data_IF_266801715733
#
_entry.id   IF_266801715733
#
_cell.length_a   1.000
_cell.length_b   1.000
_cell.length_c   1.000
_cell.angle_alpha   90.00
_cell.angle_beta   90.00
_cell.angle_gamma   90.00
#
_symmetry.space_group_name_H-M   'P 1'
#
loop_
_entity.id
_entity.type
_entity.pdbx_description
1 polymer ?
#
# COMPACT_ATOMS: atom_id res chain seq x y z
N UNK A 1 -86.26 16.66 -59.70
CA UNK A 1 -86.38 16.55 -58.20
C UNK A 1 -85.73 15.09 -57.02
N UNK A 2 -86.19 13.92 -57.58
CA UNK A 2 -85.90 13.17 -56.62
C UNK A 2 -83.97 12.88 -56.75
N UNK A 3 -83.67 12.47 -58.04
CA UNK A 3 -82.46 12.53 -58.46
C UNK A 3 -81.18 13.33 -58.17
N UNK A 4 -81.23 14.66 -57.90
CA UNK A 4 -80.74 16.08 -57.37
C UNK A 4 -80.42 15.69 -55.83
N UNK A 5 -81.49 15.19 -54.94
CA UNK A 5 -81.42 14.88 -53.64
C UNK A 5 -80.89 14.01 -52.95
N UNK A 6 -80.56 12.62 -53.65
CA UNK A 6 -79.62 11.34 -53.40
C UNK A 6 -78.20 11.62 -53.81
N UNK A 7 -78.04 12.49 -54.72
CA UNK A 7 -76.62 12.74 -55.56
C UNK A 7 -75.97 13.57 -54.35
N UNK A 8 -77.03 14.45 -53.86
CA UNK A 8 -76.63 15.70 -51.96
C UNK A 8 -75.81 14.99 -51.43
N UNK A 9 -77.33 13.55 -51.11
CA UNK A 9 -76.95 13.19 -49.75
C UNK A 9 -75.64 12.18 -49.69
N UNK A 10 -75.65 11.16 -50.96
CA UNK A 10 -74.27 10.54 -51.03
C UNK A 10 -73.38 11.18 -50.81
N UNK A 11 -73.18 12.66 -51.57
CA UNK A 11 -72.00 13.66 -51.46
C UNK A 11 -71.58 13.66 -49.99
N UNK A 12 -72.63 14.39 -49.25
CA UNK A 12 -72.32 14.45 -47.51
C UNK A 12 -72.03 13.21 -47.00
N UNK A 13 -72.16 12.34 -47.53
CA UNK A 13 -71.98 10.92 -46.75
C UNK A 13 -70.35 11.00 -46.99
N UNK A 14 -70.08 11.27 -48.28
CA UNK A 14 -68.46 10.80 -48.83
C UNK A 14 -67.55 11.60 -47.83
N UNK A 15 -67.82 12.80 -47.82
CA UNK A 15 -67.35 14.66 -46.91
C UNK A 15 -66.99 13.66 -45.37
N UNK A 16 -68.33 13.26 -45.16
CA UNK A 16 -67.79 12.95 -43.70
C UNK A 16 -67.32 11.66 -43.58
N UNK A 17 -67.67 10.72 -44.49
CA UNK A 17 -66.41 9.38 -44.23
C UNK A 17 -65.13 9.79 -44.47
N UNK A 18 -64.41 10.67 -45.51
CA UNK A 18 -63.19 11.65 -46.11
C UNK A 18 -62.55 11.81 -44.48
N UNK A 19 -63.83 12.94 -44.14
CA UNK A 19 -63.21 13.52 -42.63
C UNK A 19 -62.97 12.60 -41.52
N UNK A 20 -63.47 11.52 -41.44
CA UNK A 20 -63.31 10.67 -40.37
C UNK A 20 -61.93 9.79 -40.63
N UNK A 21 -61.99 9.69 -42.13
CA UNK A 21 -60.55 8.84 -42.11
C UNK A 21 -59.58 9.50 -42.14
N UNK A 22 -59.71 10.66 -42.16
CA UNK A 22 -58.54 11.58 -42.41
C UNK A 22 -58.13 12.11 -40.97
N UNK A 23 -58.75 12.07 -39.85
CA UNK A 23 -58.54 12.05 -38.61
C UNK A 23 -58.23 10.46 -37.75
N UNK A 24 -58.57 9.09 -38.18
CA UNK A 24 -58.02 7.75 -38.06
C UNK A 24 -56.59 8.15 -38.47
N UNK A 25 -56.04 8.69 -39.38
CA UNK A 25 -54.75 8.94 -40.31
C UNK A 25 -54.02 9.86 -39.27
N UNK A 26 -54.40 10.51 -39.02
CA UNK A 26 -53.67 11.14 -38.44
C UNK A 26 -53.29 11.38 -37.16
N UNK A 27 -53.91 10.64 -36.18
CA UNK A 27 -53.79 10.13 -35.16
C UNK A 27 -53.01 9.02 -34.73
N UNK A 28 -52.69 8.11 -36.38
CA UNK A 28 -51.90 7.07 -36.26
C UNK A 28 -50.49 7.47 -36.53
N UNK A 29 -50.76 8.41 -37.33
CA UNK A 29 -48.96 9.43 -37.59
C UNK A 29 -48.57 10.08 -35.98
N UNK A 30 -49.24 10.28 -35.61
CA UNK A 30 -48.93 10.86 -34.48
C UNK A 30 -48.57 9.76 -33.38
N UNK A 31 -49.05 8.68 -32.87
CA UNK A 31 -49.02 7.96 -32.54
C UNK A 31 -47.55 6.76 -32.72
N UNK A 32 -47.03 6.99 -34.22
CA UNK A 32 -45.63 6.44 -34.82
C UNK A 32 -44.60 7.20 -34.42
N UNK A 33 -45.12 8.62 -34.76
CA UNK A 33 -43.49 9.53 -34.39
C UNK A 33 -43.54 9.27 -33.13
N UNK A 34 -44.54 9.15 -31.82
CA UNK A 34 -44.49 9.59 -30.40
C UNK A 34 -43.47 8.01 -30.07
N UNK A 35 -43.58 6.73 -30.32
CA UNK A 35 -43.02 5.99 -30.38
C UNK A 35 -41.75 5.82 -30.87
N UNK A 36 -41.70 6.30 -32.00
CA UNK A 36 -40.52 6.51 -32.95
C UNK A 36 -38.89 7.41 -32.44
N UNK A 37 -39.75 8.74 -31.84
CA UNK A 37 -39.06 9.19 -30.92
C UNK A 37 -38.79 8.85 -29.55
N UNK A 38 -39.04 8.16 -29.05
CA UNK A 38 -38.87 7.55 -27.62
C UNK A 38 -37.75 6.64 -27.68
N UNK A 39 -37.42 5.56 -28.89
CA UNK A 39 -37.12 4.55 -29.21
C UNK A 39 -35.45 5.40 -29.19
N UNK A 40 -35.39 6.54 -30.61
CA UNK A 40 -34.70 7.25 -30.87
C UNK A 40 -33.94 8.27 -29.79
N UNK A 41 -34.97 8.01 -28.60
CA UNK A 41 -34.39 9.71 -27.62
C UNK A 41 -33.73 8.07 -26.67
N UNK A 42 -33.82 6.72 -26.81
CA UNK A 42 -33.28 5.88 -25.74
C UNK A 42 -31.81 5.21 -26.54
N UNK A 43 -31.84 6.22 -27.77
CA UNK A 43 -30.04 5.84 -28.31
C UNK A 43 -29.57 7.10 -28.30
N UNK A 44 -29.85 8.03 -27.86
CA UNK A 44 -29.42 8.98 -27.40
C UNK A 44 -27.73 8.48 -26.64
N UNK A 45 -27.25 9.21 -27.54
CA UNK A 45 -25.31 8.80 -26.22
C UNK A 45 -25.65 9.43 -24.84
N UNK A 46 -25.28 8.13 -23.98
CA UNK A 46 -24.91 8.83 -22.76
C UNK A 46 -24.20 9.66 -22.17
N UNK A 47 -24.39 10.87 -22.51
CA UNK A 47 -23.22 11.94 -22.46
C UNK A 47 -22.86 12.46 -21.15
N UNK A 48 -23.90 12.16 -20.46
CA UNK A 48 -24.01 12.09 -18.97
C UNK A 48 -22.44 10.71 -18.19
N UNK A 49 -22.72 9.74 -19.12
CA UNK A 49 -21.58 8.34 -18.27
C UNK A 49 -20.30 8.73 -19.20
N UNK A 50 -20.57 9.77 -20.29
CA UNK A 50 -19.10 9.88 -21.35
C UNK A 50 -18.63 11.00 -20.22
N UNK A 51 -19.46 11.51 -19.33
CA UNK A 51 -18.95 12.60 -18.68
C UNK A 51 -17.78 12.32 -17.37
N UNK A 52 -18.63 11.17 -16.94
CA UNK A 52 -18.75 10.51 -16.02
C UNK A 52 -17.28 9.58 -15.96
N UNK A 53 -17.08 9.03 -17.00
CA UNK A 53 -16.04 8.08 -17.36
C UNK A 53 -14.69 9.39 -17.25
N UNK A 54 -15.21 10.41 -18.15
CA UNK A 54 -14.10 11.11 -18.53
C UNK A 54 -13.44 11.69 -16.76
N UNK A 55 -14.41 12.25 -15.90
CA UNK A 55 -14.34 12.58 -14.81
C UNK A 55 -13.47 11.65 -14.15
N UNK A 56 -13.49 10.36 -13.45
CA UNK A 56 -13.02 9.22 -13.38
C UNK A 56 -11.74 9.21 -13.98
N UNK A 57 -11.52 9.41 -15.21
CA UNK A 57 -10.02 8.83 -15.76
C UNK A 57 -9.22 9.84 -15.31
N UNK A 58 -9.48 11.12 -15.61
CA UNK A 58 -8.77 12.52 -15.03
C UNK A 58 -8.56 12.15 -13.43
N UNK A 59 -9.37 11.72 -12.95
CA UNK A 59 -9.12 11.65 -11.43
C UNK A 59 -8.40 10.79 -10.74
N UNK A 60 -8.20 9.27 -11.67
CA UNK A 60 -6.99 8.50 -11.86
C UNK A 60 -5.93 8.68 -12.15
N UNK A 61 -5.31 10.10 -13.28
CA UNK A 61 -4.53 10.36 -13.89
C UNK A 61 -4.25 11.07 -12.73
N UNK A 62 -4.88 11.75 -12.12
CA UNK A 62 -4.28 12.66 -11.33
C UNK A 62 -3.54 12.18 -9.88
N UNK A 63 -4.77 11.09 -9.24
CA UNK A 63 -4.02 10.00 -8.49
C UNK A 63 -2.65 9.15 -8.88
N UNK A 64 -2.85 8.79 -9.79
CA UNK A 64 -1.55 8.12 -10.37
C UNK A 64 -0.56 8.71 -10.48
N UNK A 65 -0.63 10.85 -10.70
CA UNK A 65 0.10 11.24 -10.40
C UNK A 65 0.51 12.14 -9.24
N UNK A 66 0.03 11.49 -8.81
CA UNK A 66 0.25 11.98 -6.64
C UNK A 66 0.76 11.23 -6.33
N UNK A 67 0.38 9.70 -6.48
CA UNK A 67 1.40 8.67 -6.19
C UNK A 67 2.68 8.62 -7.03
N UNK A 68 3.04 8.75 -8.20
CA UNK A 68 4.15 9.09 -8.81
C UNK A 68 5.00 10.13 -8.47
N UNK A 69 4.73 11.03 -7.57
CA UNK A 69 5.13 12.27 -6.69
C UNK A 69 6.03 11.85 -5.76
N UNK A 70 5.22 10.84 -5.09
CA UNK A 70 5.25 10.31 -3.50
C UNK A 70 6.22 8.92 -3.86
N UNK A 71 6.24 8.31 -4.95
CA UNK A 71 7.12 6.99 -4.91
C UNK A 71 8.77 7.56 -5.34
N UNK A 72 8.83 8.54 -5.68
CA UNK A 72 10.15 8.88 -5.55
C UNK A 72 10.86 9.66 -4.46
N UNK A 73 11.38 9.04 -3.23
CA UNK A 73 11.64 8.88 -1.76
C UNK A 73 10.34 8.75 -0.87
N UNK A 74 10.16 7.97 0.16
CA UNK A 74 9.48 8.25 1.03
C UNK A 74 9.60 9.52 1.59
N UNK A 75 9.02 10.45 1.76
CA UNK A 75 9.42 11.90 2.81
C UNK A 75 9.85 11.32 3.67
N UNK A 76 10.01 10.66 4.42
CA UNK A 76 10.09 10.03 5.49
C UNK A 76 11.92 9.19 5.56
N UNK A 77 12.68 8.97 4.22
CA UNK A 77 13.86 8.50 4.10
C UNK A 77 15.16 9.36 4.10
N UNK A 78 16.32 8.73 5.00
CA UNK A 78 17.61 9.46 5.70
C UNK A 78 18.48 8.58 4.33
N UNK A 79 19.09 9.21 3.89
CA UNK A 79 20.18 8.59 3.06
C UNK A 79 21.50 8.56 4.06
N UNK A 80 21.50 6.77 3.86
CA UNK A 80 23.13 6.24 4.48
C UNK A 80 24.39 7.02 4.24
N UNK A 81 24.89 7.36 4.76
CA UNK A 81 26.22 7.95 4.34
C UNK A 81 27.43 6.89 4.13
N UNK A 82 28.06 7.02 2.99
CA UNK A 82 29.48 5.72 3.18
C UNK A 82 30.09 5.65 4.03
N UNK A 83 30.33 4.90 4.94
CA UNK A 83 30.93 4.40 5.60
C UNK A 83 33.01 3.87 4.98
N UNK A 84 33.04 3.80 3.88
CA UNK A 84 34.05 3.49 3.31
C UNK A 84 35.26 4.46 3.80
N UNK A 85 36.57 3.80 3.50
CA UNK A 85 37.12 1.88 4.20
C UNK A 85 37.07 1.54 5.85
N UNK A 86 35.86 2.58 6.07
CA UNK A 86 35.96 1.90 7.72
C UNK A 86 35.02 0.64 7.33
N UNK A 87 35.34 -0.39 8.07
CA UNK A 87 34.41 -1.68 7.86
C UNK A 87 33.90 -2.14 9.34
N UNK A 88 33.98 -1.02 10.19
CA UNK A 88 33.00 -1.29 11.11
C UNK A 88 31.54 -1.16 10.92
N UNK A 89 30.77 -2.38 11.11
CA UNK A 89 29.32 -2.29 10.65
C UNK A 89 28.80 -2.18 12.13
N UNK A 90 29.31 -1.81 13.14
CA UNK A 90 28.80 -1.68 14.29
C UNK A 90 28.15 0.16 14.01
N UNK A 91 28.59 1.05 13.13
CA UNK A 91 27.67 2.45 13.12
C UNK A 91 27.78 2.86 11.27
N UNK A 92 26.60 3.41 11.29
CA UNK A 92 26.15 4.17 10.00
C UNK A 92 26.17 5.72 10.57
N UNK A 93 26.29 7.00 9.45
CA UNK A 93 25.99 8.26 9.79
C UNK A 93 24.79 8.26 8.62
N UNK A 94 23.88 8.86 8.61
CA UNK A 94 22.05 9.03 8.50
C UNK A 94 22.64 10.39 7.76
N UNK A 95 21.63 11.29 6.85
CA UNK A 95 21.66 12.40 6.65
C UNK A 95 20.31 13.50 7.16
N UNK A 96 19.93 12.47 8.11
CA UNK A 96 18.64 13.61 8.98
C UNK A 96 19.56 13.68 9.72
N UNK A 97 19.34 15.00 10.93
CA UNK A 97 19.42 15.47 12.67
C UNK A 97 18.09 15.94 12.95
N UNK A 98 18.54 16.64 13.74
CA UNK A 98 17.47 18.20 14.67
C UNK A 98 16.46 18.54 13.51
N UNK A 99 17.10 19.23 12.41
CA UNK A 99 16.03 19.74 11.46
C UNK A 99 15.11 18.83 10.72
N UNK A 100 15.25 17.60 10.89
CA UNK A 100 14.27 16.40 10.06
C UNK A 100 13.23 16.03 11.47
N UNK A 101 13.46 16.65 12.51
CA UNK A 101 12.80 15.79 13.85
C UNK A 101 13.70 14.98 14.57
N UNK A 102 15.17 14.53 14.05
CA UNK A 102 15.41 13.35 15.06
C UNK A 102 15.79 13.31 16.22
N UNK A 103 15.74 12.70 17.23
CA UNK A 103 16.54 12.49 18.22
C UNK A 103 17.11 10.99 18.83
N UNK A 104 18.15 11.50 20.12
CA UNK A 104 18.69 10.04 20.61
C UNK A 104 17.45 9.33 21.18
N UNK A 105 17.89 8.08 20.58
CA UNK A 105 16.75 6.54 21.23
C UNK A 105 16.04 6.57 19.86
N UNK A 106 15.71 7.35 18.95
CA UNK A 106 14.79 6.92 17.25
C UNK A 106 15.83 5.54 16.86
N UNK A 107 14.59 4.97 16.37
CA UNK A 107 14.54 3.68 16.03
C UNK A 107 15.05 3.47 14.31
N UNK A 108 15.81 3.32 13.90
CA UNK A 108 16.03 3.09 12.63
C UNK A 108 15.44 1.88 11.89
N UNK A 109 15.23 2.32 10.83
CA UNK A 109 14.70 1.09 10.33
C UNK A 109 14.95 0.91 8.69
N UNK A 110 14.73 -0.19 7.92
CA UNK A 110 14.86 -0.78 6.14
C UNK A 110 13.63 -0.39 5.95
N UNK A 111 12.87 -0.17 4.83
CA UNK A 111 11.59 -0.70 4.67
C UNK A 111 10.39 -0.69 5.25
N UNK A 112 10.52 0.28 6.44
CA UNK A 112 9.66 0.55 7.75
C UNK A 112 9.28 -0.98 8.59
N UNK A 113 10.12 -1.86 8.61
CA UNK A 113 9.73 -3.29 9.00
C UNK A 113 11.04 -3.72 9.39
N UNK A 114 12.34 -3.52 8.97
CA UNK A 114 13.26 -4.46 9.41
C UNK A 114 14.08 -3.09 10.10
N UNK A 115 14.86 -3.68 11.28
CA UNK A 115 15.61 -2.94 12.21
C UNK A 115 16.60 -3.02 11.79
N UNK A 116 17.36 -2.19 11.83
CA UNK A 116 18.95 -1.43 11.77
C UNK A 116 19.62 -0.83 12.79
N UNK A 117 18.97 -0.23 13.62
CA UNK A 117 19.66 -0.36 14.90
C UNK A 117 18.73 1.42 15.69
N UNK A 118 19.45 2.23 16.65
CA UNK A 118 19.48 3.12 17.24
C UNK A 118 20.11 3.99 17.42
N UNK A 119 19.60 5.62 16.99
CA UNK A 119 20.31 6.93 16.79
C UNK A 119 20.90 6.95 17.97
N UNK A 120 22.27 6.94 18.30
CA UNK A 120 23.26 7.18 19.38
C UNK A 120 23.37 8.98 19.88
N UNK A 121 23.59 9.55 18.82
CA UNK A 121 24.18 11.00 18.48
C UNK A 121 23.36 11.68 17.38
N UNK A 122 22.69 12.94 17.79
CA UNK A 122 22.10 13.85 16.40
C UNK A 122 23.25 15.09 16.68
N UNK A 123 23.37 15.45 15.73
CA UNK A 123 23.83 16.85 14.79
C UNK A 123 22.73 17.78 14.24
N UNK A 124 22.81 19.12 13.98
CA UNK A 124 21.86 19.86 13.30
C UNK A 124 21.58 19.19 11.62
N UNK A 125 22.50 18.13 10.90
CA UNK A 125 22.35 17.84 9.71
C UNK A 125 22.64 16.16 9.08
N UNK A 126 22.75 15.29 10.45
CA UNK A 126 23.45 14.47 10.08
C UNK A 126 22.95 13.91 11.91
N UNK A 127 23.01 12.41 11.66
CA UNK A 127 22.76 11.33 13.10
C UNK A 127 23.79 10.34 13.06
N UNK A 128 24.06 9.69 14.31
CA UNK A 128 24.65 8.27 14.02
C UNK A 128 24.49 7.80 14.60
N UNK A 129 24.17 6.36 14.03
CA UNK A 129 23.29 5.23 14.56
C UNK A 129 24.49 3.88 14.76
N UNK A 130 23.93 3.49 15.99
CA UNK A 130 24.83 1.87 16.27
C UNK A 130 23.78 0.92 15.53
N UNK A 131 24.38 -0.03 15.30
CA UNK A 131 23.60 -0.86 14.17
C UNK A 131 23.33 -1.99 15.56
N UNK A 132 22.40 -2.79 14.81
CA UNK A 132 22.47 -3.96 15.19
C UNK A 132 23.28 -5.01 15.30
N UNK A 133 24.73 -5.04 14.34
CA UNK A 133 25.83 -5.14 14.62
C UNK A 133 26.90 -4.97 15.14
N UNK A 134 26.48 -4.08 16.58
CA UNK A 134 27.34 -3.56 17.53
C UNK A 134 27.35 -4.93 18.38
N UNK A 135 28.66 -4.96 19.07
CA UNK A 135 28.89 -6.07 19.72
C UNK A 135 28.14 -5.96 21.47
N UNK A 136 27.63 -4.94 21.55
CA UNK A 136 26.97 -3.91 22.99
C UNK A 136 25.63 -3.96 22.61
N UNK A 137 25.31 -4.36 21.70
CA UNK A 137 23.90 -3.66 21.37
C UNK A 137 23.06 -5.30 21.65
N UNK A 138 22.45 -5.23 22.46
CA UNK A 138 21.37 -6.59 23.19
C UNK A 138 20.11 -6.16 23.00
N UNK A 139 19.05 -6.88 22.73
CA UNK A 139 17.95 -6.95 22.63
C UNK A 139 16.73 -7.54 22.69
N UNK A 140 15.60 -7.60 23.56
CA UNK A 140 14.99 -8.61 23.85
C UNK A 140 14.11 -9.25 22.35
N UNK A 141 14.00 -10.15 22.07
CA UNK A 141 13.75 -10.86 20.82
C UNK A 141 12.52 -11.80 20.91
N UNK A 142 11.96 -12.02 19.83
CA UNK A 142 10.94 -13.64 20.01
C UNK A 142 10.68 -14.23 18.72
N UNK A 143 11.10 -15.62 18.34
CA UNK A 143 11.30 -16.55 17.56
C UNK A 143 10.09 -16.97 16.93
N UNK A 144 9.89 -16.94 15.78
CA UNK A 144 8.80 -18.23 15.23
C UNK A 144 7.46 -16.99 15.11
N UNK A 145 6.39 -18.33 15.35
CA UNK A 145 5.27 -17.40 15.46
C UNK A 145 4.96 -16.93 17.12
N UNK A 146 6.14 -16.09 17.19
CA UNK A 146 5.58 -15.04 18.65
C UNK A 146 5.41 -16.28 19.84
N UNK A 147 6.22 -17.37 20.32
CA UNK A 147 5.65 -17.77 21.08
C UNK A 147 7.26 -18.47 21.77
N UNK A 148 8.60 -18.01 21.86
CA UNK A 148 10.03 -18.01 21.99
C UNK A 148 10.37 -16.64 22.43
N UNK A 149 10.91 -16.67 23.64
CA UNK A 149 11.52 -15.45 23.59
C UNK A 149 13.31 -15.88 23.91
N UNK A 150 13.96 -14.26 23.68
CA UNK A 150 15.54 -14.87 23.74
C UNK A 150 16.02 -13.61 23.85
N UNK A 151 17.22 -13.32 23.66
CA UNK A 151 17.89 -11.98 23.88
C UNK A 151 18.65 -12.31 22.75
N UNK A 152 18.77 -11.34 21.49
CA UNK A 152 19.41 -10.97 20.89
C UNK A 152 20.76 -10.37 20.79
N UNK A 153 22.30 -10.38 20.97
CA UNK A 153 23.56 -10.28 20.80
C UNK A 153 24.09 -10.21 19.75
N UNK A 154 24.33 -8.59 19.19
CA UNK A 154 25.30 -7.82 18.43
C UNK A 154 26.42 -8.52 18.31
N UNK A 155 27.27 -8.12 17.06
CA UNK A 155 28.58 -8.13 16.85
C UNK A 155 28.99 -9.09 15.29
N UNK A 156 30.02 -9.24 14.86
CA UNK A 156 30.54 -9.97 13.77
C UNK A 156 29.22 -11.32 13.15
N UNK A 157 28.53 -11.69 14.04
CA UNK A 157 27.49 -12.77 13.69
C UNK A 157 26.57 -12.37 15.00
N UNK A 158 25.64 -12.36 14.62
CA UNK A 158 24.55 -12.13 15.73
C UNK A 158 24.19 -13.32 16.37
N UNK A 159 23.75 -13.07 17.50
CA UNK A 159 23.76 -14.63 18.23
C UNK A 159 22.21 -14.25 19.37
N UNK A 160 21.78 -15.31 19.34
CA UNK A 160 20.50 -15.70 19.89
C UNK A 160 20.70 -16.45 21.15
N UNK A 161 20.64 -15.67 22.11
CA UNK A 161 20.98 -16.64 23.83
C UNK A 161 19.78 -16.72 24.37
N UNK A 162 19.75 -17.49 25.51
CA UNK A 162 18.36 -17.88 26.47
C UNK A 162 17.14 -18.37 26.07
N UNK A 163 17.38 -19.23 24.75
CA UNK A 163 16.15 -19.51 24.28
C UNK A 163 15.90 -21.09 25.45
N UNK A 164 14.73 -21.36 25.73
CA UNK A 164 14.19 -22.23 26.65
C UNK A 164 14.63 -23.71 25.88
N UNK A 165 15.16 -24.72 26.90
CA UNK A 165 15.60 -25.96 26.64
C UNK A 165 14.62 -26.97 25.85
N UNK A 166 13.45 -26.67 25.96
CA UNK A 166 12.58 -27.36 25.56
C UNK A 166 11.52 -26.54 24.62
N UNK A 167 11.65 -25.45 24.22
CA UNK A 167 11.35 -24.82 22.93
C UNK A 167 11.37 -25.49 22.10
N UNK A 168 10.64 -25.54 20.68
CA UNK A 168 10.70 -25.98 19.26
C UNK A 168 10.98 -24.60 18.59
N UNK A 169 12.62 -24.99 18.02
CA UNK A 169 12.46 -24.02 17.42
C UNK A 169 13.18 -24.41 16.16
N UNK A 170 12.92 -23.69 14.80
CA UNK A 170 13.85 -24.50 13.65
C UNK A 170 14.57 -23.42 12.53
N UNK A 171 15.32 -23.87 12.49
CA UNK A 171 16.35 -23.01 10.71
C UNK A 171 15.18 -22.45 10.06
N UNK A 172 15.38 -21.18 9.97
CA UNK A 172 14.72 -20.27 9.04
C UNK A 172 13.41 -19.64 9.94
N UNK A 173 13.13 -19.82 11.01
CA UNK A 173 12.48 -19.33 11.53
C UNK A 173 12.35 -17.71 12.38
N UNK A 174 11.68 -16.98 11.76
CA UNK A 174 11.78 -15.28 11.79
C UNK A 174 11.89 -15.12 13.13
N UNK A 175 13.14 -13.74 13.31
CA UNK A 175 12.74 -13.42 14.32
C UNK A 175 12.38 -11.73 14.53
N UNK A 176 12.01 -11.33 15.57
CA UNK A 176 11.31 -10.20 16.13
C UNK A 176 11.46 -9.51 16.65
N UNK A 177 11.32 -7.76 16.99
CA UNK A 177 11.96 -6.94 18.21
C UNK A 177 10.59 -7.58 18.89
N UNK A 178 11.25 -7.67 20.33
CA UNK A 178 9.95 -7.74 21.49
C UNK A 178 10.53 -7.05 22.86
N UNK A 179 11.29 -5.99 22.49
CA UNK A 179 11.56 -5.01 23.70
C UNK A 179 10.83 -3.41 23.95
N UNK A 180 10.71 -3.33 24.78
CA UNK A 180 10.39 -1.92 24.77
C UNK A 180 10.80 -0.75 24.21
N UNK A 181 12.11 -0.60 24.13
CA UNK A 181 13.00 0.45 23.44
C UNK A 181 12.47 0.44 21.86
N UNK A 182 12.10 -0.77 21.17
CA UNK A 182 11.60 -0.63 19.93
C UNK A 182 10.16 -0.81 19.66
N UNK A 183 9.96 -0.47 18.49
CA UNK A 183 8.32 -1.12 18.06
C UNK A 183 8.59 -2.61 18.40
N UNK A 184 7.11 -3.30 18.27
CA UNK A 184 7.58 -4.19 18.86
C UNK A 184 6.64 -4.96 17.27
N UNK A 185 7.76 -6.30 17.25
CA UNK A 185 7.74 -6.90 15.83
C UNK A 185 8.29 -6.26 14.31
N UNK A 186 9.31 -5.63 15.12
CA UNK A 186 10.03 -5.17 13.80
C UNK A 186 11.31 -6.44 13.44
N UNK A 187 11.00 -6.87 12.00
CA UNK A 187 12.13 -8.24 11.38
C UNK A 187 13.67 -7.68 12.09
N UNK A 188 14.47 -8.53 12.86
CA UNK A 188 16.17 -8.78 12.50
C UNK A 188 16.30 -9.67 11.37
N UNK A 189 16.11 -10.99 11.27
CA UNK A 189 16.18 -11.85 10.70
C UNK A 189 15.59 -12.98 10.89
N UNK A 190 16.09 -14.07 10.57
CA UNK A 190 16.06 -15.91 10.13
C UNK A 190 17.23 -16.73 11.15
N UNK A 191 16.77 -17.33 11.52
CA UNK A 191 17.90 -18.24 12.32
C UNK A 191 18.32 -19.33 11.49
N UNK A 192 19.97 -19.13 11.57
CA UNK A 192 20.71 -19.52 10.65
C UNK A 192 21.01 -21.20 11.12
N UNK A 193 22.03 -21.43 12.35
CA UNK A 193 22.11 -22.44 12.83
C UNK A 193 21.48 -22.37 14.09
N UNK A 194 21.29 -23.53 14.86
CA UNK A 194 20.95 -24.10 16.83
C UNK A 194 21.93 -24.48 17.04
N UNK A 195 22.66 -23.79 17.81
CA UNK A 195 23.56 -24.33 19.19
C UNK A 195 22.77 -25.04 20.07
N UNK A 196 22.83 -26.40 20.05
CA UNK A 196 22.63 -27.63 21.02
C UNK A 196 23.11 -27.85 21.90
N UNK A 197 23.76 -27.37 23.48
CA UNK A 197 24.63 -27.98 24.10
C UNK A 197 23.83 -28.82 24.77
N UNK A 198 24.08 -30.53 24.72
CA UNK A 198 22.87 -31.02 25.32
C UNK A 198 23.20 -31.22 27.13
N UNK A 199 22.27 -31.13 27.29
CA UNK A 199 22.12 -30.78 28.84
C UNK A 199 21.53 -29.83 29.63
N UNK A 200 22.07 -28.56 28.66
CA UNK A 200 21.58 -26.75 29.15
C UNK A 200 20.33 -26.54 29.11
N UNK A 201 19.87 -26.07 30.08
CA UNK A 201 18.48 -25.24 30.39
C UNK A 201 17.86 -24.23 29.16
N UNK A 202 19.30 -24.35 28.55
CA UNK A 202 19.29 -22.83 27.94
C UNK A 202 20.10 -23.07 26.16
N UNK A 203 19.29 -23.41 24.99
CA UNK A 203 20.06 -23.63 23.89
C UNK A 203 20.57 -21.57 23.22
N UNK A 204 21.30 -21.88 22.77
CA UNK A 204 21.79 -20.55 21.55
C UNK A 204 21.47 -21.04 20.13
N UNK A 205 21.31 -19.82 19.19
CA UNK A 205 21.02 -20.36 18.08
C UNK A 205 22.02 -18.79 16.80
N UNK A 206 22.08 -19.27 15.43
CA UNK A 206 22.74 -17.92 15.22
C UNK A 206 21.77 -17.41 14.22
N UNK A 207 21.88 -16.06 14.17
CA UNK A 207 20.35 -15.18 12.97
C UNK A 207 21.38 -14.14 11.65
N UNK A 208 20.79 -14.94 10.76
CA UNK A 208 20.86 -14.39 9.47
C UNK A 208 20.04 -13.18 9.29
N UNK A 209 20.71 -11.94 9.18
CA UNK A 209 19.83 -10.42 9.21
C UNK A 209 19.04 -10.16 8.06
N UNK A 210 17.99 -10.10 7.90
CA UNK A 210 17.46 -9.74 6.77
C UNK A 210 17.36 -8.71 5.96
N UNK A 211 18.99 -7.93 6.37
CA UNK A 211 19.59 -6.83 5.01
C UNK A 211 20.85 -6.84 4.90
N UNK A 212 21.95 -6.60 4.17
CA UNK A 212 23.58 -6.15 4.10
C UNK A 212 23.52 -5.13 4.63
N UNK A 213 24.20 -4.51 5.41
CA UNK A 213 24.76 -3.59 5.71
C UNK A 213 25.22 -2.48 4.53
N UNK A 214 25.83 -3.09 3.25
CA UNK A 214 26.75 -2.49 2.57
C UNK A 214 25.62 -2.19 1.47
N UNK A 215 24.60 -2.85 1.06
CA UNK A 215 23.55 -2.69 0.18
C UNK A 215 22.63 -1.13 0.88
N UNK A 216 23.03 -0.80 1.99
CA UNK A 216 21.54 -0.13 3.24
C UNK A 216 22.38 1.32 2.05
N UNK A 217 21.05 2.19 1.61
CA UNK A 217 21.53 3.22 0.76
C UNK A 217 20.45 4.45 1.80
N UNK A 218 19.21 3.99 1.94
CA UNK A 218 17.78 4.51 2.81
C UNK A 218 17.48 4.18 3.63
N UNK A 219 17.38 4.49 4.55
CA UNK A 219 16.32 4.17 5.81
C UNK A 219 15.38 5.01 6.34
N UNK A 220 14.72 4.89 7.63
CA UNK A 220 13.42 5.25 7.98
C UNK A 220 13.44 5.40 9.30
N UNK A 221 12.89 6.47 9.84
CA UNK A 221 13.33 6.93 11.73
C UNK A 221 11.55 6.75 11.73
N UNK A 222 11.66 5.95 13.29
CA UNK A 222 10.67 5.60 13.50
C UNK A 222 10.83 6.38 15.23
N UNK A 223 9.30 6.89 15.67
CA UNK A 223 9.36 7.84 16.61
C UNK A 223 8.33 7.19 17.58
#
# INVERSE_FOLDING_TARGET
MRRERYILIIAIILLVFVILAANLFFDFKISLNKSVASVLGAFAPNDEFQRQILLLQQENANLKAQLFKEAIVPQDSAIVYSSYPFNNKSEIVISWGTNEGVAVGDVVAYGNNIIVGQVREVTAKNSVVTTIFDPNFETAVRIGTGSVDALMRGGNELTLEFIPGDANIEVGDRVVTASPEFPYGLELGQIKVIDTKGGSVFKSATLEASFEIKALRNVSILH
#
